data_IF_926611624497
#
_entry.id   IF_926611624497
#
_cell.length_a   1.000
_cell.length_b   1.000
_cell.length_c   1.000
_cell.angle_alpha   90.00
_cell.angle_beta   90.00
_cell.angle_gamma   90.00
#
_symmetry.space_group_name_H-M   'P 1'
#
loop_
_entity.id
_entity.type
_entity.pdbx_description
1 polymer ?
#
# COMPACT_ATOMS: atom_id res chain seq x y z
N UNK A 1 9.87 -15.29 -4.85
CA UNK A 1 9.44 -16.10 -3.58
C UNK A 1 10.90 -15.91 -2.97
N UNK A 2 11.44 -16.90 -3.31
CA UNK A 2 13.20 -16.91 -3.03
C UNK A 2 14.28 -16.36 -3.68
N UNK A 3 15.28 -15.70 -2.82
CA UNK A 3 16.06 -15.55 -3.84
C UNK A 3 17.66 -15.82 -2.97
N UNK A 4 18.88 -15.53 -3.55
CA UNK A 4 19.93 -15.56 -2.60
C UNK A 4 19.91 -14.02 -1.84
N UNK A 5 20.35 -13.30 -1.20
CA UNK A 5 21.07 -11.69 -0.74
C UNK A 5 22.66 -12.50 -0.01
N UNK A 6 23.34 -11.86 0.08
CA UNK A 6 24.74 -12.08 0.94
C UNK A 6 23.87 -10.97 2.61
N UNK A 7 24.60 -11.65 3.57
CA UNK A 7 24.43 -10.99 4.61
C UNK A 7 24.95 -11.22 5.61
N UNK A 8 25.52 -10.53 6.42
CA UNK A 8 26.69 -10.99 7.16
C UNK A 8 28.01 -11.39 6.64
N UNK A 9 28.20 -10.94 5.37
CA UNK A 9 29.62 -11.66 4.82
C UNK A 9 29.19 -12.94 4.08
N UNK A 10 28.22 -13.57 4.01
CA UNK A 10 28.00 -14.86 3.56
C UNK A 10 26.45 -14.71 2.48
N UNK A 11 26.38 -15.35 1.50
CA UNK A 11 25.27 -15.97 0.29
C UNK A 11 24.61 -16.99 1.50
N UNK A 12 23.18 -16.35 1.62
CA UNK A 12 21.87 -16.83 2.43
C UNK A 12 20.91 -16.83 1.64
N UNK A 13 19.83 -18.11 1.47
CA UNK A 13 18.74 -18.41 0.98
C UNK A 13 17.51 -17.55 1.65
N UNK A 14 17.00 -16.44 0.90
CA UNK A 14 15.87 -15.87 1.74
C UNK A 14 15.15 -15.67 0.70
N UNK A 15 13.89 -14.94 1.74
CA UNK A 15 12.57 -14.38 1.05
C UNK A 15 13.06 -13.15 0.20
N UNK A 16 12.44 -12.76 -0.83
CA UNK A 16 12.45 -11.91 -1.48
C UNK A 16 11.44 -10.62 -0.80
N UNK A 17 11.86 -9.57 -0.79
CA UNK A 17 10.87 -8.29 -0.06
C UNK A 17 10.23 -8.28 -1.21
N UNK A 18 8.92 -8.12 -0.57
CA UNK A 18 7.69 -7.40 -1.54
C UNK A 18 7.77 -5.49 -1.72
N UNK A 19 8.56 -5.40 -2.61
CA UNK A 19 8.86 -4.15 -2.64
C UNK A 19 7.27 -3.51 -3.58
N UNK A 20 7.33 -1.95 -3.80
CA UNK A 20 6.28 -1.34 -4.64
C UNK A 20 6.40 -1.44 -5.93
N UNK A 21 5.36 -2.25 -6.52
CA UNK A 21 5.50 -1.95 -8.14
C UNK A 21 4.86 -0.96 -8.14
N UNK A 22 5.94 0.04 -9.25
CA UNK A 22 5.92 1.34 -9.96
C UNK A 22 4.84 1.18 -10.65
N UNK A 23 4.60 0.07 -11.81
CA UNK A 23 3.12 -0.12 -12.75
C UNK A 23 2.09 -0.39 -11.89
N UNK A 24 1.81 -0.96 -11.02
CA UNK A 24 1.04 -1.57 -9.80
C UNK A 24 -0.01 -0.06 -9.78
N UNK A 25 -1.48 -0.12 -9.76
CA UNK A 25 -2.27 -0.05 -9.41
C UNK A 25 -2.13 0.89 -8.11
N UNK A 26 -2.10 1.08 -7.52
CA UNK A 26 -1.54 1.24 -6.30
C UNK A 26 -0.98 2.72 -6.41
N UNK A 27 0.31 2.55 -6.61
CA UNK A 27 1.55 3.56 -7.41
C UNK A 27 0.69 4.47 -8.60
N UNK A 28 0.22 4.04 -9.43
CA UNK A 28 -0.52 4.37 -10.65
C UNK A 28 -1.75 5.25 -10.13
N UNK A 29 -2.74 5.10 -8.89
CA UNK A 29 -3.42 5.81 -8.36
C UNK A 29 -2.81 7.22 -7.63
N UNK A 30 -1.48 7.15 -6.79
CA UNK A 30 -0.83 8.19 -6.48
C UNK A 30 -0.15 8.67 -7.16
N UNK A 31 0.47 8.81 -8.56
CA UNK A 31 0.91 9.21 -9.54
C UNK A 31 -0.42 10.00 -10.46
N UNK A 32 -1.39 9.82 -10.62
CA UNK A 32 -2.16 10.24 -11.34
C UNK A 32 -2.70 11.24 -10.13
N UNK A 33 -2.85 11.50 -9.01
CA UNK A 33 -3.34 12.40 -7.94
C UNK A 33 -2.12 13.56 -7.33
N UNK A 34 -1.13 12.95 -7.15
CA UNK A 34 -0.27 13.90 -6.35
C UNK A 34 0.42 15.30 -6.69
N UNK A 35 0.22 15.49 -8.13
CA UNK A 35 0.17 17.13 -8.69
C UNK A 35 -0.82 17.73 -8.00
N UNK A 36 -1.89 17.43 -8.00
CA UNK A 36 -3.29 18.12 -7.25
C UNK A 36 -2.81 17.83 -6.11
N UNK A 37 -2.40 17.01 -5.43
CA UNK A 37 -2.59 17.00 -3.79
C UNK A 37 -1.41 17.89 -3.69
N UNK A 38 -0.41 18.27 -4.21
CA UNK A 38 0.69 18.68 -3.83
C UNK A 38 0.65 20.73 -3.86
N UNK A 39 -0.59 21.08 -4.20
CA UNK A 39 -1.36 22.57 -4.79
C UNK A 39 -2.55 22.79 -4.00
N UNK A 40 -3.24 22.06 -3.63
CA UNK A 40 -4.87 22.24 -3.22
C UNK A 40 -4.91 21.59 -2.14
N UNK A 41 -5.84 22.18 -1.50
CA UNK A 41 -6.38 21.48 -0.17
C UNK A 41 -6.90 20.31 -0.33
N UNK A 42 -6.51 19.01 -0.68
CA UNK A 42 -7.18 17.69 -0.79
C UNK A 42 -7.14 16.66 0.53
N UNK A 43 -6.81 17.35 1.53
CA UNK A 43 -6.70 16.59 2.93
C UNK A 43 -7.66 15.33 3.46
N UNK A 44 -7.71 14.12 3.43
CA UNK A 44 -8.04 13.00 4.15
C UNK A 44 -8.49 12.79 5.78
N UNK A 45 -9.37 12.90 6.19
CA UNK A 45 -9.03 12.68 7.83
C UNK A 45 -9.72 11.33 8.09
N UNK A 46 -9.33 10.14 7.94
CA UNK A 46 -10.04 8.77 8.48
C UNK A 46 -10.19 9.23 9.55
N UNK A 47 -11.43 8.56 10.19
CA UNK A 47 -11.65 8.47 11.69
C UNK A 47 -10.78 7.46 12.33
N UNK A 48 -11.19 7.04 13.34
CA UNK A 48 -10.80 5.76 14.47
C UNK A 48 -11.24 4.72 13.97
N UNK A 49 -10.46 3.75 14.20
CA UNK A 49 -10.68 2.26 13.69
C UNK A 49 -12.17 1.83 14.61
N UNK A 50 -13.36 1.15 13.95
CA UNK A 50 -14.45 1.18 14.53
C UNK A 50 -14.91 -0.35 14.77
N UNK A 51 -15.27 -1.08 15.73
CA UNK A 51 -15.09 -2.47 16.08
C UNK A 51 -16.62 -2.98 15.66
N UNK A 52 -17.77 -1.84 16.00
CA UNK A 52 -18.97 -2.11 16.15
C UNK A 52 -19.91 -1.39 15.15
N UNK A 53 -20.97 -1.03 15.07
CA UNK A 53 -21.34 -0.18 13.46
C UNK A 53 -21.83 -1.03 12.38
N UNK A 54 -22.07 -0.43 11.39
CA UNK A 54 -22.06 -1.04 9.92
C UNK A 54 -20.74 -1.60 9.53
N UNK A 55 -20.94 -2.75 8.44
CA UNK A 55 -20.23 -3.53 8.18
C UNK A 55 -19.38 -2.42 7.59
N UNK A 56 -20.10 -1.86 6.21
CA UNK A 56 -19.22 -0.47 5.50
C UNK A 56 -18.29 0.18 6.10
N UNK A 57 -18.27 0.66 7.57
CA UNK A 57 -17.46 1.29 8.39
C UNK A 57 -15.87 0.02 8.88
N UNK A 58 -16.96 -0.53 9.91
CA UNK A 58 -16.13 -1.59 10.52
C UNK A 58 -15.24 -2.43 9.55
N UNK A 59 -15.60 -3.31 8.35
CA UNK A 59 -14.55 -4.59 7.29
C UNK A 59 -14.30 -3.57 6.28
N UNK A 60 -13.75 -2.44 6.46
CA UNK A 60 -13.22 -1.48 5.35
C UNK A 60 -11.59 -2.56 5.17
N UNK A 61 -11.11 -2.34 3.77
CA UNK A 61 -9.73 -2.64 3.42
C UNK A 61 -9.11 -2.05 3.53
N UNK A 62 -7.80 -1.81 3.25
CA UNK A 62 -6.77 -1.05 3.24
C UNK A 62 -6.81 -0.58 1.54
N UNK A 63 -6.34 0.41 1.38
CA UNK A 63 -6.78 1.45 -0.52
C UNK A 63 -5.44 0.25 -1.08
N UNK A 64 -4.86 -0.15 -0.54
CA UNK A 64 -3.51 -1.02 -1.56
C UNK A 64 -4.54 -2.14 -1.65
N UNK A 65 -5.37 -2.96 -0.68
CA UNK A 65 -5.58 -4.10 -1.14
C UNK A 65 -7.21 -4.12 -2.03
N UNK A 66 -8.00 -3.09 -1.90
CA UNK A 66 -9.18 -2.73 -3.12
C UNK A 66 -8.52 -2.16 -4.40
N UNK A 67 -7.68 -1.45 -4.57
CA UNK A 67 -6.97 -1.25 -5.70
C UNK A 67 -6.46 -1.99 -6.35
N UNK A 68 -5.33 -3.41 -5.60
CA UNK A 68 -4.93 -4.49 -6.39
C UNK A 68 -5.93 -5.69 -6.50
N UNK A 69 -7.04 -5.19 -6.12
CA UNK A 69 -8.52 -6.63 -6.30
C UNK A 69 -9.29 -6.05 -7.17
N UNK A 70 -9.45 -4.90 -7.43
CA UNK A 70 -10.57 -4.23 -8.09
C UNK A 70 -10.00 -3.64 -9.69
#
# INVERSE_FOLDING_TARGET
>A
MMNIERRNGADKPVIRKALVELDGKPFKFFEANRDKWAVETCFTYPGAIQYYGPSSVCDITTRTLALEKG
#
